data_IF_061850904367
#
_entry.id   IF_061850904367
#
_cell.length_a   1.000
_cell.length_b   1.000
_cell.length_c   1.000
_cell.angle_alpha   90.00
_cell.angle_beta   90.00
_cell.angle_gamma   90.00
#
_symmetry.space_group_name_H-M   'P 1'
#
loop_
_entity.id
_entity.type
_entity.pdbx_description
1 polymer ?
#
# COMPACT_ATOMS: atom_id res chain seq x y z
N UNK A 1 6.08 33.85 28.52
CA UNK A 1 6.52 32.66 29.46
C UNK A 1 6.25 31.01 28.84
N UNK A 2 5.53 31.03 27.88
CA UNK A 2 5.32 29.91 27.44
C UNK A 2 6.54 28.58 26.64
N UNK A 3 8.22 29.17 26.56
CA UNK A 3 9.10 27.82 26.13
C UNK A 3 8.75 27.46 27.74
N UNK A 4 8.93 28.05 28.81
CA UNK A 4 9.53 27.48 30.08
C UNK A 4 8.83 26.22 30.26
N UNK A 5 7.26 26.48 30.22
CA UNK A 5 6.12 25.74 30.63
C UNK A 5 6.35 24.37 29.46
N UNK A 6 6.61 24.61 27.89
CA UNK A 6 7.14 23.29 27.32
C UNK A 6 8.11 22.37 27.89
N UNK A 7 9.21 23.03 27.88
CA UNK A 7 10.58 22.71 28.59
C UNK A 7 10.42 21.76 29.65
N UNK A 8 9.50 22.40 30.51
CA UNK A 8 8.91 22.13 32.05
C UNK A 8 8.36 20.53 31.45
N UNK A 9 7.22 20.70 31.18
CA UNK A 9 6.39 19.26 30.20
C UNK A 9 7.50 18.54 29.32
N UNK A 10 7.85 18.73 28.46
CA UNK A 10 9.23 18.02 28.02
C UNK A 10 9.62 16.85 28.54
N UNK A 11 10.45 17.55 29.43
CA UNK A 11 10.99 16.66 30.99
C UNK A 11 10.30 16.02 31.92
N UNK A 12 8.87 15.90 31.44
CA UNK A 12 7.59 15.63 32.30
C UNK A 12 7.53 13.82 31.86
N UNK A 13 6.28 13.30 32.13
CA UNK A 13 5.59 12.02 32.26
C UNK A 13 5.11 12.48 30.59
N UNK A 14 4.74 13.53 30.13
CA UNK A 14 4.19 14.38 28.94
C UNK A 14 3.13 13.91 28.66
N UNK A 15 2.06 14.13 30.03
CA UNK A 15 0.77 13.97 30.17
C UNK A 15 -0.29 14.70 29.63
N UNK A 16 -0.84 13.87 28.60
CA UNK A 16 -1.14 14.17 26.82
C UNK A 16 -2.55 15.33 27.37
N UNK A 17 -3.58 15.27 28.27
CA UNK A 17 -4.33 16.66 28.43
C UNK A 17 -3.59 18.15 28.84
N UNK A 18 -2.68 17.52 29.57
CA UNK A 18 -1.85 19.16 29.91
C UNK A 18 -1.06 19.47 28.84
N UNK A 19 -0.39 18.54 27.99
CA UNK A 19 0.07 18.91 26.44
C UNK A 19 -0.68 19.83 25.59
N UNK A 20 -1.78 19.10 25.45
CA UNK A 20 -3.08 19.99 24.67
C UNK A 20 -3.44 21.04 25.48
N UNK A 21 -3.23 21.43 26.80
CA UNK A 21 -3.81 22.93 27.10
C UNK A 21 -2.56 23.71 27.01
N UNK A 22 -1.33 23.46 27.08
CA UNK A 22 -0.26 24.07 27.00
C UNK A 22 0.01 24.44 25.35
N UNK A 23 -0.37 23.64 24.22
CA UNK A 23 -0.77 23.54 23.04
C UNK A 23 -1.31 24.68 22.89
N UNK A 24 -2.65 24.44 23.13
CA UNK A 24 -3.95 25.64 22.89
C UNK A 24 -3.75 26.84 23.19
N UNK A 25 -2.69 27.28 24.29
CA UNK A 25 -2.39 28.26 24.94
C UNK A 25 -1.21 29.27 23.96
N UNK A 26 -0.71 28.72 22.85
CA UNK A 26 0.44 28.92 22.11
C UNK A 26 -0.40 30.28 20.96
N UNK A 27 0.13 31.01 20.51
CA UNK A 27 -0.54 31.90 19.53
C UNK A 27 -0.43 31.29 18.20
N UNK A 28 0.57 30.33 18.18
CA UNK A 28 1.31 29.92 16.37
C UNK A 28 1.09 28.33 16.51
N UNK A 29 -0.11 27.70 17.65
CA UNK A 29 -0.99 26.24 17.55
C UNK A 29 -1.18 26.57 15.99
N UNK A 30 -1.55 25.21 15.53
CA UNK A 30 -2.55 24.91 14.29
C UNK A 30 -3.81 24.71 14.59
N UNK A 31 -5.22 25.08 14.42
CA UNK A 31 -6.41 24.90 14.72
C UNK A 31 -6.49 23.63 14.51
N UNK A 32 -6.04 22.80 13.30
CA UNK A 32 -6.57 21.78 13.00
C UNK A 32 -5.75 20.38 13.32
N UNK A 33 -4.88 20.98 14.15
CA UNK A 33 -4.45 19.95 15.00
C UNK A 33 -4.69 19.91 16.58
N UNK A 34 -4.62 20.80 17.06
CA UNK A 34 -6.05 21.49 18.44
C UNK A 34 -7.11 20.19 17.86
N UNK A 35 -7.92 20.33 16.63
CA UNK A 35 -9.12 19.27 16.48
C UNK A 35 -8.88 17.81 16.73
N UNK A 36 -7.55 17.70 16.18
CA UNK A 36 -7.44 16.31 16.06
C UNK A 36 -7.16 15.94 16.73
N UNK A 37 -6.25 16.50 18.28
CA UNK A 37 -6.21 15.77 19.32
C UNK A 37 -7.07 15.77 20.31
N UNK A 38 -8.33 16.64 20.42
CA UNK A 38 -9.11 16.90 20.96
C UNK A 38 -10.56 15.73 20.73
N UNK A 39 -10.62 15.47 19.26
CA UNK A 39 -11.08 14.52 18.90
C UNK A 39 -11.12 13.14 19.09
N UNK A 40 -9.72 13.01 18.93
CA UNK A 40 -9.24 11.64 18.44
C UNK A 40 -8.28 10.89 20.66
N UNK A 41 -8.17 11.79 21.39
CA UNK A 41 -7.56 11.26 21.93
C UNK A 41 -6.22 10.97 22.32
N UNK A 42 -5.48 10.38 23.67
CA UNK A 42 -4.38 9.92 23.81
C UNK A 42 -4.06 8.54 23.28
N UNK A 43 -3.38 8.93 22.37
CA UNK A 43 -2.93 7.39 20.89
C UNK A 43 -1.44 7.38 20.60
N UNK A 44 -0.86 6.68 20.63
CA UNK A 44 0.52 6.40 20.13
C UNK A 44 0.72 7.91 18.64
N UNK A 45 0.17 7.90 18.06
CA UNK A 45 0.28 8.61 16.56
C UNK A 45 -0.20 10.31 17.44
N UNK A 46 -0.85 10.20 18.41
CA UNK A 46 -1.25 11.63 18.45
C UNK A 46 -0.60 12.15 19.49
N UNK A 47 -0.04 11.29 20.36
CA UNK A 47 1.21 12.02 21.33
C UNK A 47 2.46 12.02 20.74
N UNK A 48 2.76 11.07 19.69
CA UNK A 48 4.02 11.79 19.13
C UNK A 48 3.82 12.96 18.24
N UNK A 49 2.61 12.97 17.73
CA UNK A 49 2.54 14.42 16.93
C UNK A 49 2.70 15.63 17.75
N UNK A 50 2.12 15.31 19.21
CA UNK A 50 2.24 16.47 20.06
C UNK A 50 2.93 17.21 20.78
N UNK A 51 4.27 16.07 21.36
CA UNK A 51 5.51 16.03 21.34
C UNK A 51 6.33 16.88 20.18
N UNK A 52 5.94 16.77 19.05
CA UNK A 52 7.06 17.18 18.21
C UNK A 52 6.08 18.82 17.86
N UNK A 53 4.94 19.05 17.77
CA UNK A 53 4.62 20.32 17.77
C UNK A 53 5.08 21.22 18.74
N UNK A 54 4.74 20.55 20.26
CA UNK A 54 5.48 21.58 21.43
C UNK A 54 6.88 21.65 21.06
N UNK A 55 7.87 20.91 20.54
CA UNK A 55 9.46 20.93 20.60
C UNK A 55 9.76 21.55 19.48
N UNK A 56 8.82 21.69 18.13
CA UNK A 56 9.19 22.99 17.39
C UNK A 56 8.90 24.65 18.05
N UNK A 57 7.28 24.37 18.76
CA UNK A 57 7.38 25.56 19.34
C UNK A 57 8.17 26.47 20.54
N UNK A 58 8.84 25.01 21.29
CA UNK A 58 9.88 25.54 22.26
C UNK A 58 11.30 25.79 21.50
N UNK A 59 11.66 25.46 19.96
CA UNK A 59 12.51 25.86 19.10
C UNK A 59 12.67 26.98 18.91
N UNK A 60 11.22 28.01 18.34
CA UNK A 60 11.13 28.80 17.81
C UNK A 60 11.20 30.22 18.52
N UNK A 61 11.32 30.21 19.76
CA UNK A 61 11.74 31.68 20.16
C UNK A 61 13.19 31.93 19.36
N UNK A 62 12.79 33.33 18.65
CA UNK A 62 13.98 34.11 17.88
C UNK A 62 14.71 34.63 19.10
N UNK A 63 16.13 34.57 19.00
CA UNK A 63 16.88 35.47 18.86
C UNK A 63 16.66 36.84 18.01
N UNK A 64 16.57 37.80 18.26
CA UNK A 64 16.58 38.67 17.00
C UNK A 64 17.49 38.92 15.94
N UNK A 65 17.88 38.09 14.83
CA UNK A 65 18.90 38.42 14.16
C UNK A 65 17.79 39.42 12.91
N UNK A 66 18.00 40.45 12.33
CA UNK A 66 17.30 41.07 11.46
C UNK A 66 17.19 40.38 10.49
N UNK A 67 15.96 39.73 9.50
CA UNK A 67 15.61 39.44 8.42
C UNK A 67 15.87 39.84 7.54
N UNK A 68 16.52 39.71 6.59
CA UNK A 68 16.65 40.45 5.52
C UNK A 68 15.94 39.53 4.64
N UNK A 69 14.68 40.65 3.13
CA UNK A 69 13.94 40.20 2.87
C UNK A 69 14.77 38.85 1.54
N UNK A 70 14.04 37.91 1.78
CA UNK A 70 14.32 36.83 1.19
C UNK A 70 13.57 36.51 0.04
N UNK A 71 14.29 37.18 -1.23
CA UNK A 71 13.49 36.87 -2.31
C UNK A 71 13.60 35.42 -2.39
N UNK A 72 12.33 34.76 -3.26
CA UNK A 72 12.29 33.22 -4.02
C UNK A 72 13.10 32.96 -4.63
N UNK A 73 14.40 32.36 -4.12
CA UNK A 73 15.56 31.95 -4.67
C UNK A 73 14.86 30.14 -4.39
N UNK A 74 14.96 29.57 -5.94
CA UNK A 74 14.27 28.52 -6.68
C UNK A 74 15.13 27.44 -5.13
N UNK A 75 14.51 27.16 -4.63
CA UNK A 75 15.00 25.75 -3.72
C UNK A 75 15.59 24.55 -4.47
N UNK A 76 16.93 24.31 -4.46
CA UNK A 76 17.36 23.49 -5.57
C UNK A 76 16.65 22.00 -4.74
N UNK A 77 15.87 21.76 -4.60
CA UNK A 77 15.42 20.43 -4.21
C UNK A 77 16.77 19.22 -3.89
N UNK A 78 17.83 19.12 -2.46
CA UNK A 78 18.64 18.38 -2.20
C UNK A 78 18.92 17.35 -2.99
N UNK A 79 19.92 17.09 -3.89
CA UNK A 79 19.98 16.07 -4.54
C UNK A 79 20.16 14.77 -4.28
N UNK A 80 19.11 14.24 -3.81
CA UNK A 80 19.28 12.88 -3.17
C UNK A 80 20.51 12.20 -3.06
N UNK A 81 21.67 11.89 -2.15
CA UNK A 81 22.52 10.98 -1.92
C UNK A 81 22.59 9.67 -3.07
N UNK A 82 23.02 9.54 -4.15
CA UNK A 82 22.92 8.49 -4.98
C UNK A 82 22.74 6.65 -4.28
N UNK A 83 21.18 6.28 -4.55
CA UNK A 83 21.25 5.19 -3.89
C UNK A 83 22.27 4.18 -4.31
N UNK A 84 22.74 3.31 -3.27
CA UNK A 84 23.59 2.25 -3.42
C UNK A 84 22.89 1.79 -4.50
N UNK A 85 24.09 0.92 -5.25
CA UNK A 85 23.69 0.38 -6.36
C UNK A 85 23.09 -0.77 -6.35
N UNK A 86 21.61 -0.82 -6.45
CA UNK A 86 20.67 -2.04 -6.34
C UNK A 86 21.38 -3.26 -6.66
N UNK A 87 21.34 -4.25 -6.25
CA UNK A 87 21.59 -5.68 -7.03
C UNK A 87 20.76 -6.12 -8.35
N UNK A 88 21.57 -6.77 -9.54
CA UNK A 88 20.77 -6.68 -10.85
C UNK A 88 19.41 -7.21 -11.18
N UNK A 89 19.60 -8.31 -9.64
CA UNK A 89 18.19 -9.46 -9.71
C UNK A 89 17.36 -8.81 -8.48
N UNK A 90 17.41 -7.71 -7.79
CA UNK A 90 16.25 -6.50 -7.25
C UNK A 90 16.06 -5.46 -8.19
N UNK A 91 16.55 -4.79 -9.14
CA UNK A 91 16.13 -3.92 -9.79
C UNK A 91 14.72 -3.89 -10.23
N UNK A 92 14.77 -5.39 -11.53
CA UNK A 92 13.69 -5.71 -12.16
C UNK A 92 12.70 -5.90 -11.17
N UNK A 93 12.22 -6.28 -10.11
CA UNK A 93 11.01 -6.64 -8.77
C UNK A 93 10.83 -5.23 -8.37
N UNK A 94 11.97 -4.27 -7.95
CA UNK A 94 11.45 -3.18 -7.73
C UNK A 94 10.51 -2.05 -8.28
N UNK A 95 11.18 -2.51 -9.78
CA UNK A 95 10.43 -1.56 -10.92
C UNK A 95 9.24 -1.87 -11.01
N UNK A 96 9.22 -3.51 -11.08
CA UNK A 96 7.64 -3.90 -10.99
C UNK A 96 6.71 -3.58 -10.50
N UNK A 97 7.21 -3.09 -9.18
CA UNK A 97 6.59 -3.06 -7.80
C UNK A 97 5.75 -1.43 -7.70
N UNK A 98 6.98 -0.62 -8.15
CA UNK A 98 6.50 0.72 -8.50
C UNK A 98 5.55 0.95 -9.35
N UNK A 99 5.65 0.38 -10.37
CA UNK A 99 4.82 0.42 -11.35
C UNK A 99 3.46 -0.08 -11.36
N UNK A 100 2.97 -1.22 -10.87
CA UNK A 100 1.97 -1.86 -9.88
C UNK A 100 1.57 -0.39 -9.09
N UNK A 101 2.02 -0.37 -8.26
CA UNK A 101 1.68 0.59 -7.17
C UNK A 101 0.97 1.66 -7.77
N UNK A 102 1.61 2.59 -9.16
CA UNK A 102 1.37 3.86 -9.77
C UNK A 102 0.15 3.54 -10.65
N UNK A 103 0.09 2.28 -11.16
CA UNK A 103 -1.46 1.96 -12.25
C UNK A 103 -2.37 1.76 -10.92
N UNK A 104 -2.10 0.71 -9.67
CA UNK A 104 -3.34 1.13 -8.67
C UNK A 104 -3.75 1.97 -8.22
N UNK A 105 -2.96 2.90 -7.72
CA UNK A 105 -3.21 4.39 -7.37
C UNK A 105 -4.06 4.91 -8.37
N UNK A 106 -3.56 5.15 -9.46
CA UNK A 106 -4.24 5.92 -10.68
C UNK A 106 -5.58 5.31 -10.98
N UNK A 107 -6.13 3.93 -10.98
CA UNK A 107 -7.07 2.98 -11.10
C UNK A 107 -8.13 3.62 -10.12
N UNK A 108 -7.50 3.81 -8.82
CA UNK A 108 -8.29 3.89 -7.49
C UNK A 108 -8.65 5.46 -7.47
N UNK A 109 -7.82 6.50 -8.26
CA UNK A 109 -8.33 7.90 -8.46
C UNK A 109 -9.76 7.68 -9.76
N UNK A 110 -9.28 6.83 -10.36
CA UNK A 110 -10.60 7.00 -11.69
C UNK A 110 -11.75 6.54 -11.35
N UNK A 111 -11.34 5.83 -10.35
CA UNK A 111 -12.77 4.92 -10.09
C UNK A 111 -14.45 5.13 -10.11
N UNK A 112 -14.22 6.26 -9.66
CA UNK A 112 -15.84 7.67 -9.33
C UNK A 112 -16.00 7.88 -10.83
N UNK A 113 -14.82 8.34 -11.42
CA UNK A 113 -15.32 8.69 -12.90
C UNK A 113 -15.68 7.81 -13.72
N UNK A 114 -15.55 6.37 -13.73
CA UNK A 114 -16.06 5.26 -14.67
C UNK A 114 -17.69 5.46 -14.83
N UNK A 115 -18.00 5.21 -16.06
CA UNK A 115 -19.41 5.60 -16.56
C UNK A 115 -20.05 4.17 -15.96
N UNK A 116 -20.03 2.74 -16.11
CA UNK A 116 -20.29 1.65 -16.07
C UNK A 116 -20.02 0.87 -14.81
N UNK A 117 -20.89 0.06 -14.42
CA UNK A 117 -20.26 -0.71 -12.75
C UNK A 117 -19.59 -2.13 -13.43
N UNK A 118 -19.57 -2.36 -14.62
CA UNK A 118 -18.86 -3.23 -15.24
C UNK A 118 -17.04 -2.77 -15.25
N UNK A 119 -17.19 -1.38 -15.87
CA UNK A 119 -15.91 -0.94 -15.93
C UNK A 119 -14.91 -0.87 -14.44
N UNK A 120 -15.92 -0.39 -13.37
CA UNK A 120 -15.60 -0.19 -12.49
C UNK A 120 -15.63 -1.32 -11.50
N UNK A 121 -15.59 -2.72 -11.30
CA UNK A 121 -15.91 -3.86 -11.51
C UNK A 121 -14.32 -4.41 -11.96
N UNK A 122 -14.61 -3.94 -13.06
CA UNK A 122 -12.74 -4.58 -13.80
C UNK A 122 -11.93 -4.15 -13.03
N UNK A 123 -11.87 -2.71 -12.98
CA UNK A 123 -11.00 -1.73 -12.34
C UNK A 123 -10.65 -2.39 -11.01
N UNK A 124 -11.12 -2.23 -10.38
CA UNK A 124 -11.97 -2.61 -8.68
C UNK A 124 -10.77 -4.45 -8.59
N UNK A 125 -11.23 -5.06 -9.52
CA UNK A 125 -10.17 -6.71 -9.42
C UNK A 125 -8.66 -6.47 -10.04
N UNK A 126 -8.39 -5.35 -10.95
CA UNK A 126 -7.08 -5.41 -11.18
C UNK A 126 -6.42 -4.35 -10.08
N UNK A 127 -6.78 -3.45 -9.38
CA UNK A 127 -6.41 -2.77 -8.40
C UNK A 127 -6.12 -3.96 -7.45
N UNK A 128 -6.83 -4.99 -6.86
CA UNK A 128 -6.81 -6.04 -6.47
C UNK A 128 -5.83 -7.41 -6.33
N UNK A 129 -5.67 -7.30 -7.83
CA UNK A 129 -4.88 -8.34 -8.35
C UNK A 129 -3.10 -7.44 -8.08
N UNK A 130 -2.83 -6.29 -8.42
CA UNK A 130 -1.46 -5.54 -8.40
C UNK A 130 -1.72 -5.50 -7.17
N UNK A 131 -1.78 -5.16 -6.42
CA UNK A 131 -1.46 -5.49 -5.14
C UNK A 131 -1.20 -6.72 -4.35
N UNK A 132 -1.88 -8.02 -4.75
CA UNK A 132 -1.16 -9.21 -4.42
C UNK A 132 -0.19 -9.35 -4.83
N UNK A 133 0.24 -8.86 -6.28
CA UNK A 133 1.39 -9.34 -7.12
C UNK A 133 2.12 -8.34 -6.12
N UNK A 134 2.12 -7.16 -5.81
CA UNK A 134 2.93 -6.39 -5.14
C UNK A 134 3.53 -6.48 -3.59
N UNK A 135 2.56 -7.54 -3.09
CA UNK A 135 3.12 -8.44 -1.59
C UNK A 135 3.75 -9.43 -2.25
N UNK A 136 3.29 -10.40 -2.90
CA UNK A 136 4.15 -11.11 -3.68
C UNK A 136 5.89 -11.04 -3.74
N UNK A 137 6.14 -9.91 -4.35
CA UNK A 137 7.53 -9.30 -4.60
C UNK A 137 7.86 -8.76 -3.41
N UNK A 138 6.95 -7.96 -2.50
CA UNK A 138 7.60 -7.58 -0.81
C UNK A 138 8.01 -8.94 -0.12
N UNK A 139 7.12 -9.97 -0.23
CA UNK A 139 7.51 -11.16 0.55
C UNK A 139 9.82 -11.41 -0.03
N UNK A 140 9.53 -11.69 -1.48
CA UNK A 140 10.08 -12.33 -2.38
C UNK A 140 11.92 -11.28 -2.01
N UNK A 141 11.50 -10.13 -1.78
CA UNK A 141 12.41 -9.15 -1.33
C UNK A 141 12.67 -9.45 -0.15
N UNK A 142 11.96 -9.59 0.60
CA UNK A 142 12.41 -9.59 2.52
C UNK A 142 13.38 -11.20 2.27
N UNK A 143 12.58 -12.34 1.59
CA UNK A 143 13.34 -13.36 1.85
C UNK A 143 14.79 -13.06 1.38
N UNK A 144 14.80 -12.73 0.01
CA UNK A 144 16.31 -12.17 -0.23
C UNK A 144 17.39 -11.40 0.85
N UNK A 145 16.66 -10.60 1.26
CA UNK A 145 17.55 -9.91 2.71
C UNK A 145 17.61 -10.79 3.60
N UNK A 146 17.10 -11.92 3.72
CA UNK A 146 17.28 -12.75 4.85
C UNK A 146 18.52 -14.43 4.42
N UNK A 147 17.86 -14.52 3.11
CA UNK A 147 18.88 -15.85 2.76
C UNK A 147 19.95 -15.64 1.73
N UNK A 148 19.91 -14.01 1.32
CA UNK A 148 21.19 -13.67 0.14
C UNK A 148 21.00 -13.82 -1.27
N UNK A 149 19.61 -14.75 -1.52
CA UNK A 149 18.99 -15.08 -2.86
C UNK A 149 17.56 -15.13 -2.49
N UNK A 150 16.93 -14.90 -4.02
CA UNK A 150 15.61 -15.24 -4.40
C UNK A 150 15.39 -16.19 -4.07
N UNK A 151 13.66 -16.50 -3.69
CA UNK A 151 13.00 -17.20 -3.27
C UNK A 151 13.21 -18.11 -4.70
N UNK A 152 13.53 -19.93 -4.36
CA UNK A 152 13.26 -20.49 -5.32
C UNK A 152 11.42 -20.12 -6.20
N UNK A 153 11.75 -19.74 -7.68
CA UNK A 153 10.71 -19.77 -8.03
C UNK A 153 10.21 -21.49 -8.28
N UNK A 154 9.19 -21.53 -7.64
CA UNK A 154 7.91 -22.77 -7.24
C UNK A 154 7.57 -22.20 -8.38
N UNK A 155 7.22 -22.85 -9.57
CA UNK A 155 6.08 -23.38 -10.25
C UNK A 155 5.42 -23.68 -9.82
N UNK A 156 4.18 -23.13 -9.84
CA UNK A 156 3.44 -23.60 -8.83
C UNK A 156 2.66 -24.51 -10.02
N UNK A 157 3.40 -25.74 -9.87
CA UNK A 157 2.29 -26.66 -10.14
C UNK A 157 1.35 -27.03 -9.58
N UNK A 158 0.04 -26.11 -10.30
CA UNK A 158 -1.39 -26.02 -9.97
C UNK A 158 -1.32 -27.83 -10.73
N UNK A 159 -1.43 -28.35 -9.71
CA UNK A 159 -1.74 -29.97 -9.37
C UNK A 159 -2.59 -30.22 -10.20
N UNK A 160 -2.63 -30.39 -11.44
CA UNK A 160 -3.76 -30.88 -12.55
C UNK A 160 -4.62 -32.05 -12.11
N UNK A 161 -4.09 -32.18 -10.97
CA UNK A 161 -4.53 -33.60 -10.25
C UNK A 161 -5.19 -33.21 -8.87
N UNK A 162 -5.46 -31.49 -8.55
CA UNK A 162 -6.02 -31.52 -6.75
C UNK A 162 -7.47 -31.92 -7.46
N UNK A 163 -8.01 -33.35 -6.94
CA UNK A 163 -9.59 -33.84 -6.67
C UNK A 163 -10.47 -32.79 -7.18
N UNK A 164 -10.34 -31.66 -5.98
CA UNK A 164 -11.11 -30.71 -5.99
C UNK A 164 -11.46 -29.91 -7.59
N UNK A 165 -10.32 -29.47 -7.56
CA UNK A 165 -10.16 -28.73 -8.99
C UNK A 165 -10.17 -29.16 -9.66
N UNK A 166 -10.18 -30.43 -10.19
CA UNK A 166 -11.07 -31.54 -11.06
C UNK A 166 -11.99 -31.60 -11.37
N UNK A 167 -12.81 -32.00 -9.87
CA UNK A 167 -14.11 -32.07 -10.12
C UNK A 167 -15.00 -30.18 -10.44
N UNK A 168 -13.90 -29.06 -10.32
CA UNK A 168 -15.13 -27.67 -10.25
C UNK A 168 -14.70 -27.79 -12.35
N UNK A 169 -13.53 -28.31 -12.60
CA UNK A 169 -13.52 -28.22 -13.86
C UNK A 169 -14.54 -29.42 -15.09
N UNK A 170 -14.68 -30.17 -14.36
CA UNK A 170 -15.76 -31.18 -14.74
C UNK A 170 -17.38 -30.49 -14.65
N UNK A 171 -17.37 -29.84 -14.08
CA UNK A 171 -18.89 -29.01 -13.77
C UNK A 171 -18.45 -27.96 -14.74
N UNK A 172 -17.61 -27.20 -14.92
CA UNK A 172 -17.63 -26.31 -15.66
C UNK A 172 -17.73 -26.68 -17.34
N UNK A 173 -16.98 -28.03 -17.50
CA UNK A 173 -17.10 -28.45 -19.01
C UNK A 173 -19.04 -28.71 -19.18
N UNK A 174 -19.45 -29.48 -18.31
CA UNK A 174 -20.38 -29.45 -18.43
C UNK A 174 -21.44 -28.69 -19.11
N UNK A 175 -21.41 -27.67 -17.76
CA UNK A 175 -22.17 -26.14 -18.05
C UNK A 175 -22.07 -25.48 -19.19
N UNK A 176 -20.59 -25.98 -20.03
CA UNK A 176 -20.06 -25.25 -21.54
C UNK A 176 -20.80 -25.97 -22.60
N UNK A 177 -20.91 -27.30 -22.51
CA UNK A 177 -21.13 -28.21 -23.36
C UNK A 177 -22.58 -28.45 -23.62
N UNK A 178 -23.48 -28.32 -22.32
CA UNK A 178 -24.97 -27.76 -22.05
C UNK A 178 -25.95 -26.59 -23.14
N UNK A 179 -24.94 -25.20 -22.99
CA UNK A 179 -25.30 -23.68 -22.89
C UNK A 179 -25.32 -23.72 -24.28
N UNK A 180 -24.02 -24.74 -25.27
CA UNK A 180 -23.82 -24.46 -26.62
C UNK A 180 -24.67 -24.90 -27.78
N UNK A 181 -25.30 -24.11 -27.84
CA UNK A 181 -26.68 -24.47 -29.11
C UNK A 181 -25.49 -24.98 -30.57
N UNK A 182 -25.94 -25.89 -31.40
CA UNK A 182 -25.69 -26.06 -33.06
C UNK A 182 -24.18 -27.16 -32.86
N UNK A 183 -23.49 -27.11 -33.68
CA UNK A 183 -22.53 -28.16 -33.65
C UNK A 183 -21.73 -27.42 -33.94
N UNK A 184 -20.21 -27.43 -32.93
CA UNK A 184 -19.19 -26.03 -33.47
C UNK A 184 -17.73 -27.19 -32.59
N UNK A 185 -17.06 -26.98 -33.57
CA UNK A 185 -16.26 -27.79 -32.94
C UNK A 185 -15.33 -27.44 -31.59
N UNK A 186 -15.98 -26.27 -31.11
CA UNK A 186 -15.24 -26.53 -29.42
C UNK A 186 -15.76 -27.50 -29.06
N UNK A 187 -17.35 -27.76 -29.36
CA UNK A 187 -18.06 -28.66 -28.77
C UNK A 187 -17.68 -30.09 -28.48
N UNK A 188 -16.54 -30.44 -29.70
CA UNK A 188 -15.54 -31.54 -29.29
C UNK A 188 -14.49 -31.68 -28.86
N UNK A 189 -14.23 -30.43 -28.76
CA UNK A 189 -12.51 -29.86 -27.83
C UNK A 189 -13.16 -30.07 -26.32
N UNK A 190 -14.39 -29.44 -25.88
CA UNK A 190 -14.33 -29.75 -24.39
C UNK A 190 -15.22 -31.18 -24.22
N UNK A 191 -15.77 -32.20 -25.14
CA UNK A 191 -16.16 -33.24 -24.85
C UNK A 191 -14.91 -34.51 -24.72
N UNK A 192 -14.09 -33.84 -25.38
CA UNK A 192 -12.58 -34.79 -25.26
C UNK A 192 -11.97 -33.80 -24.06
N UNK A 193 -12.08 -32.90 -23.49
CA UNK A 193 -11.04 -32.65 -22.51
C UNK A 193 -12.18 -33.54 -21.17
N UNK A 194 -13.10 -33.35 -21.06
CA UNK A 194 -14.17 -33.45 -20.00
C UNK A 194 -13.82 -35.39 -20.05
N UNK A 195 -13.29 -35.96 -21.19
CA UNK A 195 -12.80 -37.28 -21.07
C UNK A 195 -11.66 -37.60 -20.25
N UNK A 196 -11.02 -36.50 -20.07
CA UNK A 196 -9.44 -36.47 -19.77
C UNK A 196 -9.89 -36.35 -18.46
N UNK A 197 -10.76 -35.53 -17.69
CA UNK A 197 -10.78 -34.92 -16.61
C UNK A 197 -11.43 -36.10 -15.82
N UNK A 198 -12.68 -36.52 -16.40
CA UNK A 198 -13.38 -37.68 -15.90
C UNK A 198 -12.10 -39.37 -15.47
N UNK A 199 -11.50 -39.08 -16.30
CA UNK A 199 -10.20 -40.71 -16.30
C UNK A 199 -9.34 -40.34 -15.31
N UNK A 200 -9.31 -38.84 -14.87
CA UNK A 200 -7.98 -38.84 -13.75
C UNK A 200 -9.14 -38.78 -12.48
N UNK A 201 -10.11 -38.65 -12.49
CA UNK A 201 -11.35 -38.56 -11.38
C UNK A 201 -11.35 -39.89 -10.87
N UNK A 202 -11.65 -41.18 -12.03
CA UNK A 202 -11.59 -42.29 -11.64
C UNK A 202 -10.62 -43.05 -12.03
N UNK A 203 -9.58 -43.65 -11.55
CA UNK A 203 -7.98 -44.14 -12.11
C UNK A 203 -8.63 -45.51 -11.78
#
# INVERSE_FOLDING_TARGET
MSAIAFQAWLDSEQDFPQGVQLYAQHPEARPALLALFERSGPGPFTSKQLVQEIERLAVEQPTPAPVAAAANAAATAPTSPASPEQPADVAPLAAEKLHLFKEASNLHGTLRHLATDEERFKAACTIKANFRRSDEIFDALSYREKHGALPPVVESVIADDDHAGLLKRRNTLRTYISSQRGTNEKRAAWQAELAKVERKLNP
#
